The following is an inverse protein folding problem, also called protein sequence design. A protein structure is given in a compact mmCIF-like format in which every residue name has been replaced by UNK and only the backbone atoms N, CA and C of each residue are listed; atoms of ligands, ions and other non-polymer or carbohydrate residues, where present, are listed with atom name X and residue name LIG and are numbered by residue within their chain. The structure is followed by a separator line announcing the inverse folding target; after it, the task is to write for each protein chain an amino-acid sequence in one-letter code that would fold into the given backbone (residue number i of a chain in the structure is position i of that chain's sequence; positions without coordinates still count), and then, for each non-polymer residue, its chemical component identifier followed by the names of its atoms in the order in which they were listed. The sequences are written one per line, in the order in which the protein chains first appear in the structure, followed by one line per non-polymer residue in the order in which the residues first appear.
data_IF_501344538092
#
_entry.id   IF_501344538092
#
_cell.length_a   1.000
_cell.length_b   1.000
_cell.length_c   1.000
_cell.angle_alpha   90.00
_cell.angle_beta   90.00
_cell.angle_gamma   90.00
#
_symmetry.space_group_name_H-M   'P 1'
#
loop_
_entity.id
_entity.type
_entity.pdbx_description
1 polymer ?
#
# COMPACT_ATOMS: atom_id res chain seq x y z
N UNK A 1 14.86 -12.73 -9.66
CA UNK A 1 14.11 -11.57 -9.43
C UNK A 1 13.41 -12.32 -7.99
N UNK A 2 14.02 -11.52 -6.66
CA UNK A 2 13.79 -11.47 -5.47
C UNK A 2 12.41 -11.12 -5.18
N UNK A 3 11.78 -12.02 -4.78
CA UNK A 3 10.37 -12.29 -4.40
C UNK A 3 9.86 -10.90 -3.60
N UNK A 4 10.93 -11.12 -2.41
CA UNK A 4 10.30 -9.92 -1.47
C UNK A 4 8.92 -9.78 -0.72
N UNK A 5 9.26 -11.28 -0.26
CA UNK A 5 7.80 -11.57 0.19
C UNK A 5 6.05 -11.53 -0.71
N UNK A 6 6.52 -10.94 -1.75
CA UNK A 6 5.63 -10.80 -2.69
C UNK A 6 4.59 -11.64 -3.68
N UNK A 7 3.49 -11.66 -3.81
CA UNK A 7 3.04 -12.66 -4.83
C UNK A 7 3.43 -12.31 -5.86
N UNK A 8 3.59 -11.13 -6.46
CA UNK A 8 4.02 -10.62 -7.75
C UNK A 8 5.24 -10.32 -7.89
N UNK A 9 6.26 -9.74 -9.27
CA UNK A 9 7.58 -10.08 -9.46
C UNK A 9 7.48 -8.21 -9.12
N UNK A 10 8.15 -7.78 -8.23
CA UNK A 10 8.79 -6.42 -8.06
C UNK A 10 10.29 -6.62 -8.42
N UNK A 11 10.94 -5.37 -9.08
CA UNK A 11 11.92 -5.13 -9.00
C UNK A 11 12.51 -4.72 -8.11
N UNK A 12 13.96 -4.48 -7.61
CA UNK A 12 14.22 -3.27 -6.77
C UNK A 12 14.25 -2.30 -6.82
N UNK A 13 14.41 -1.68 -8.35
CA UNK A 13 14.37 -0.28 -8.73
C UNK A 13 12.70 -0.24 -8.70
N UNK A 14 11.74 -0.34 -8.97
CA UNK A 14 10.75 -0.51 -8.65
C UNK A 14 9.85 -0.04 -7.46
N UNK A 15 10.50 -1.09 -6.50
CA UNK A 15 10.42 -1.30 -4.84
C UNK A 15 10.66 0.01 -4.57
N UNK A 16 12.05 0.64 -4.46
CA UNK A 16 12.60 1.62 -3.75
C UNK A 16 12.26 3.22 -4.72
N UNK A 17 11.75 3.10 -5.95
CA UNK A 17 12.16 3.99 -7.25
C UNK A 17 11.13 5.42 -6.40
N UNK A 18 10.47 5.41 -5.80
CA UNK A 18 9.75 6.44 -5.47
C UNK A 18 10.06 7.13 -4.39
N UNK A 19 11.07 6.47 -3.47
CA UNK A 19 12.09 7.20 -2.09
C UNK A 19 13.13 8.47 -3.01
N UNK A 20 13.00 8.13 -4.50
CA UNK A 20 14.86 8.51 -5.13
C UNK A 20 14.39 10.11 -4.67
N UNK A 21 15.82 10.55 -4.28
CA UNK A 21 16.07 12.18 -4.66
C UNK A 21 15.14 12.62 -3.30
N UNK A 22 14.51 12.24 -2.27
CA UNK A 22 13.52 12.56 -1.09
C UNK A 22 14.54 12.77 0.05
N UNK A 23 15.70 12.13 0.43
CA UNK A 23 16.99 12.05 1.07
C UNK A 23 16.03 11.56 3.17
N UNK A 24 15.16 10.71 2.79
CA UNK A 24 14.88 9.79 3.91
C UNK A 24 15.96 8.57 4.14
N UNK A 25 16.62 9.22 5.96
CA UNK A 25 16.93 8.24 6.31
C UNK A 25 17.15 6.56 6.06
N UNK A 26 17.60 6.22 6.04
CA UNK A 26 17.58 4.65 6.21
C UNK A 26 17.78 3.93 7.59
N UNK A 27 16.21 3.48 7.88
CA UNK A 27 15.94 3.00 9.21
C UNK A 27 15.67 4.05 9.97
N UNK A 28 15.73 3.48 11.06
CA UNK A 28 15.41 4.32 12.27
C UNK A 28 13.77 3.91 13.72
N UNK A 29 14.38 4.43 14.58
CA UNK A 29 13.10 3.93 15.68
C UNK A 29 11.30 4.11 14.79
N UNK A 30 11.16 4.96 14.02
CA UNK A 30 10.23 5.28 13.36
C UNK A 30 10.61 5.51 11.57
N UNK A 31 9.40 4.06 11.11
CA UNK A 31 9.69 4.36 9.82
C UNK A 31 8.61 4.77 8.83
N UNK A 32 8.22 4.88 7.72
CA UNK A 32 7.10 4.87 6.83
C UNK A 32 7.23 3.13 6.38
N UNK A 33 6.32 2.76 6.92
CA UNK A 33 6.31 1.29 5.84
C UNK A 33 5.32 1.08 4.81
N UNK A 34 5.64 0.93 3.51
CA UNK A 34 4.43 0.88 2.43
C UNK A 34 3.90 -0.32 2.47
N UNK A 35 4.67 -1.39 3.24
CA UNK A 35 4.22 -2.54 2.61
C UNK A 35 3.90 -3.24 1.32
N UNK A 36 4.70 -2.51 0.15
CA UNK A 36 5.00 -2.30 -0.83
C UNK A 36 3.47 -2.62 -2.10
N UNK A 37 2.49 -1.90 -1.25
CA UNK A 37 1.14 -2.21 -2.12
C UNK A 37 0.91 -1.00 -3.02
N UNK A 38 1.48 0.12 -3.29
CA UNK A 38 1.55 1.30 -4.00
C UNK A 38 2.66 0.87 -5.14
N UNK A 39 3.78 0.21 -4.87
CA UNK A 39 5.01 -0.47 -5.58
C UNK A 39 3.92 -1.44 -6.53
N UNK A 40 3.26 -2.42 -6.02
CA UNK A 40 2.96 -3.50 -6.31
C UNK A 40 1.48 -3.11 -7.46
N UNK A 41 0.77 -2.23 -7.55
CA UNK A 41 -0.34 -1.51 -8.28
C UNK A 41 0.03 -1.28 -9.83
N UNK A 42 1.19 -0.94 -10.34
CA UNK A 42 1.19 -0.67 -11.72
C UNK A 42 0.98 -2.06 -12.37
N UNK A 43 1.87 -3.24 -11.43
CA UNK A 43 1.82 -4.42 -11.79
C UNK A 43 0.46 -5.04 -12.37
N UNK A 44 -0.08 -5.05 -11.04
CA UNK A 44 -1.77 -5.47 -10.87
C UNK A 44 -2.59 -5.06 -12.04
N UNK A 45 -2.82 -3.63 -12.11
CA UNK A 45 -3.21 -3.02 -13.31
C UNK A 45 -2.71 -3.51 -14.57
N UNK A 46 -1.91 -3.79 -15.12
CA UNK A 46 -0.71 -4.48 -16.00
C UNK A 46 -1.50 -5.66 -16.12
N UNK A 47 -1.79 -6.65 -15.35
CA UNK A 47 -2.11 -8.15 -15.32
C UNK A 47 -3.83 -8.17 -15.69
N UNK A 48 -4.58 -7.11 -14.90
CA UNK A 48 -6.01 -6.57 -15.05
C UNK A 48 -6.51 -6.47 -16.24
N UNK A 49 -5.37 -5.67 -17.31
CA UNK A 49 -5.70 -5.02 -18.24
C UNK A 49 -6.12 -5.81 -19.54
N UNK A 50 -4.80 -7.19 -18.97
CA UNK A 50 -4.61 -8.59 -20.03
C UNK A 50 -5.99 -9.36 -19.75
N UNK A 51 -6.25 -9.61 -18.37
CA UNK A 51 -7.74 -10.85 -18.26
C UNK A 51 -8.65 -9.47 -18.69
N UNK A 52 -8.77 -9.09 -19.24
CA UNK A 52 -9.79 -7.84 -19.09
C UNK A 52 -10.10 -8.07 -20.83
N UNK A 53 -9.00 -8.31 -21.41
CA UNK A 53 -9.29 -8.33 -23.05
C UNK A 53 -9.40 -9.65 -23.46
N UNK A 54 -8.89 -10.75 -22.56
CA UNK A 54 -9.50 -12.04 -22.59
C UNK A 54 -10.79 -12.33 -22.73
N UNK A 55 -11.36 -12.15 -21.26
CA UNK A 55 -12.82 -11.82 -21.10
C UNK A 55 -13.50 -11.45 -22.21
N UNK A 56 -13.37 -10.62 -22.77
CA UNK A 56 -13.58 -9.68 -24.24
C UNK A 56 -13.63 -10.61 -25.35
N UNK A 57 -12.84 -11.12 -25.72
CA UNK A 57 -12.21 -12.13 -26.87
C UNK A 57 -13.20 -13.28 -26.89
N UNK A 58 -13.52 -13.66 -28.49
CA UNK A 58 -14.52 -14.60 -29.04
C UNK A 58 -13.94 -16.13 -28.48
N UNK A 59 -12.41 -16.14 -28.52
CA UNK A 59 -11.51 -17.20 -28.42
C UNK A 59 -11.55 -17.72 -26.98
N UNK A 60 -12.25 -17.42 -26.12
CA UNK A 60 -12.35 -17.70 -24.68
C UNK A 60 -13.99 -18.32 -24.99
N UNK A 61 -14.52 -18.45 -25.97
CA UNK A 61 -15.46 -19.25 -25.98
C UNK A 61 -15.82 -20.66 -26.29
N UNK A 62 -14.47 -20.55 -27.95
CA UNK A 62 -13.87 -21.57 -28.36
C UNK A 62 -13.46 -22.68 -27.95
N UNK A 63 -12.17 -22.06 -26.38
CA UNK A 63 -11.84 -23.82 -26.36
C UNK A 63 -11.44 -23.18 -24.81
N UNK A 64 -11.76 -24.41 -23.93
CA UNK A 64 -11.00 -24.41 -22.65
C UNK A 64 -9.57 -24.39 -21.97
N UNK A 65 -8.73 -23.92 -23.08
CA UNK A 65 -7.84 -23.70 -23.25
C UNK A 65 -7.14 -22.81 -21.55
N UNK A 66 -8.06 -22.30 -21.29
CA UNK A 66 -7.17 -22.30 -19.81
C UNK A 66 -7.03 -22.60 -18.60
N UNK A 67 -6.67 -24.23 -18.85
CA UNK A 67 -6.23 -25.37 -18.49
C UNK A 67 -4.90 -25.44 -18.67
N UNK A 68 -4.54 -24.89 -20.25
CA UNK A 68 -3.33 -25.35 -20.83
C UNK A 68 -2.19 -24.09 -20.70
N UNK A 69 -2.77 -22.68 -21.02
CA UNK A 69 -2.41 -21.05 -21.30
C UNK A 69 -1.06 -21.24 -19.94
N UNK A 70 -1.97 -21.67 -18.93
CA UNK A 70 -1.30 -21.54 -17.60
C UNK A 70 0.20 -21.98 -17.20
N UNK A 71 0.58 -23.08 -18.43
CA UNK A 71 1.62 -23.81 -18.13
C UNK A 71 2.68 -23.73 -19.02
N UNK A 72 2.41 -22.88 -20.00
CA UNK A 72 3.07 -22.43 -21.10
C UNK A 72 3.26 -21.06 -21.00
N UNK A 73 2.46 -19.96 -20.36
CA UNK A 73 2.95 -18.98 -20.48
C UNK A 73 2.25 -18.54 -18.99
N UNK A 74 3.29 -18.55 -18.07
CA UNK A 74 3.53 -17.98 -17.25
C UNK A 74 3.05 -16.05 -17.17
N UNK A 75 1.97 -15.88 -17.54
CA UNK A 75 1.84 -14.30 -17.64
C UNK A 75 2.41 -13.60 -17.16
N UNK A 76 2.58 -14.09 -15.69
CA UNK A 76 3.45 -13.64 -14.22
C UNK A 76 4.40 -12.89 -14.53
N UNK A 77 5.55 -13.56 -15.63
CA UNK A 77 6.80 -13.37 -15.59
C UNK A 77 7.47 -11.92 -16.61
N UNK A 78 5.59 -12.19 -17.50
CA UNK A 78 6.09 -10.86 -18.36
C UNK A 78 5.25 -9.66 -18.13
N UNK A 79 3.85 -9.95 -16.64
CA UNK A 79 3.56 -8.61 -16.29
C UNK A 79 4.60 -7.08 -16.58
N UNK A 80 5.67 -7.66 -16.12
CA UNK A 80 6.70 -6.56 -15.18
C UNK A 80 6.96 -5.48 -16.92
N UNK A 81 6.86 -6.40 -17.93
CA UNK A 81 7.25 -5.67 -19.27
C UNK A 81 6.17 -4.79 -19.96
N UNK A 82 4.99 -5.06 -19.26
CA UNK A 82 3.29 -4.76 -19.54
C UNK A 82 3.41 -3.31 -18.37
N UNK A 83 3.87 -3.45 -17.80
CA UNK A 83 3.63 -2.06 -16.80
C UNK A 83 3.71 -0.63 -17.87
N UNK A 84 3.01 0.25 -17.57
CA UNK A 84 3.55 1.28 -18.15
C UNK A 84 3.60 2.74 -17.10
N UNK A 85 4.45 3.13 -17.71
CA UNK A 85 5.76 4.43 -17.23
C UNK A 85 4.80 5.41 -16.33
N UNK A 86 3.35 6.00 -17.38
CA UNK A 86 2.31 6.49 -16.51
C UNK A 86 1.72 6.10 -15.17
N UNK A 87 1.14 4.92 -15.41
CA UNK A 87 1.15 4.03 -13.94
C UNK A 87 1.92 3.97 -12.67
N UNK A 88 3.35 3.72 -13.17
CA UNK A 88 4.13 3.41 -12.25
C UNK A 88 4.62 5.05 -11.43
N UNK A 89 4.67 5.78 -12.60
CA UNK A 89 4.38 7.70 -11.97
C UNK A 89 3.88 7.85 -11.50
N UNK A 90 2.35 7.81 -11.60
CA UNK A 90 1.12 7.93 -10.59
C UNK A 90 1.16 7.32 -9.13
N UNK A 91 1.70 6.04 -8.71
CA UNK A 91 1.30 5.24 -7.53
C UNK A 91 2.61 5.79 -7.27
N UNK A 92 4.34 5.87 -7.65
CA UNK A 92 5.38 6.49 -6.99
C UNK A 92 4.69 8.01 -6.53
N UNK A 93 4.43 8.80 -7.44
CA UNK A 93 4.01 9.84 -7.20
C UNK A 93 2.95 9.89 -5.82
N UNK A 94 2.18 8.95 -5.21
CA UNK A 94 1.26 9.17 -4.11
C UNK A 94 2.30 9.09 -3.08
N UNK A 95 3.11 7.75 -2.66
CA UNK A 95 4.11 7.80 -2.13
C UNK A 95 5.02 8.71 -1.45
N UNK A 96 5.41 9.59 -2.69
CA UNK A 96 6.02 10.85 -2.45
C UNK A 96 5.61 12.01 -2.02
N UNK A 97 4.22 12.33 -2.30
CA UNK A 97 3.03 13.41 -1.92
C UNK A 97 3.12 12.84 -0.53
N UNK A 98 2.51 11.77 0.16
CA UNK A 98 3.01 11.47 1.31
C UNK A 98 4.12 12.25 2.26
N UNK A 99 5.15 10.89 1.78
CA UNK A 99 6.56 11.53 2.43
C UNK A 99 7.15 12.86 2.50
N UNK A 100 6.07 13.81 1.52
CA UNK A 100 6.59 15.56 1.93
C UNK A 100 5.49 15.82 2.28
N UNK A 101 4.65 15.77 2.67
CA UNK A 101 3.28 16.16 3.58
C UNK A 101 3.56 15.71 5.21
N UNK A 102 4.27 14.75 5.60
CA UNK A 102 4.88 14.12 6.63
C UNK A 102 6.22 14.97 7.35
N UNK A 103 6.80 15.65 6.04
CA UNK A 103 8.39 16.04 6.05
C UNK A 103 7.54 17.56 6.42
N UNK A 104 6.22 17.76 5.98
CA UNK A 104 5.94 19.16 5.86
C UNK A 104 4.78 19.59 7.28
N UNK A 105 5.17 18.76 8.10
CA UNK A 105 4.15 18.17 8.85
C UNK A 105 5.09 18.15 10.14
N UNK A 106 6.71 18.20 9.98
CA UNK A 106 7.66 18.59 10.70
C UNK A 106 7.69 16.61 11.99
N UNK A 107 7.23 15.95 11.18
CA UNK A 107 7.66 14.24 11.46
C UNK A 107 8.80 13.71 10.65
N UNK A 108 9.71 13.17 11.62
CA UNK A 108 11.15 12.29 11.76
C UNK A 108 10.35 11.02 11.70
N UNK A 109 11.06 10.69 10.23
CA UNK A 109 10.56 9.39 9.56
C UNK A 109 11.89 8.64 9.31
N UNK A 110 11.90 7.23 8.72
CA UNK A 110 13.00 6.56 7.96
C UNK A 110 12.49 5.44 6.97
N UNK A 111 13.09 5.35 6.16
CA UNK A 111 12.46 4.15 5.27
C UNK A 111 13.45 2.80 5.37
N UNK A 112 12.64 1.71 5.50
CA UNK A 112 13.87 0.38 4.72
C UNK A 112 14.46 0.03 3.71
N UNK A 113 13.62 1.12 2.97
CA UNK A 113 14.47 0.83 1.05
C UNK A 113 14.13 -0.86 0.62
N UNK A 114 15.49 -1.74 0.38
CA UNK A 114 15.34 -2.61 -0.05
C UNK A 114 15.11 -3.66 0.83
N UNK A 115 15.10 -3.53 2.37
CA UNK A 115 14.94 -4.67 2.94
C UNK A 115 13.24 -4.50 3.11
N UNK A 116 12.73 -3.51 2.62
CA UNK A 116 11.14 -3.27 2.90
C UNK A 116 10.73 -5.18 2.38
N UNK A 117 10.11 -5.55 3.05
CA UNK A 117 9.31 -6.76 2.85
C UNK A 117 7.70 -6.41 2.67
N UNK A 118 6.72 -7.03 1.44
CA UNK A 118 5.56 -6.85 1.36
C UNK A 118 4.30 -7.45 2.82
N UNK A 119 3.58 -6.29 2.72
CA UNK A 119 2.81 -6.59 4.43
C UNK A 119 1.86 -7.80 3.62
N UNK A 120 2.11 -8.78 2.63
CA UNK A 120 0.94 -10.01 3.10
C UNK A 120 -0.52 -9.65 2.84
N UNK A 121 -1.09 -8.62 2.65
CA UNK A 121 -2.56 -8.46 2.11
C UNK A 121 -2.98 -9.70 1.16
N UNK A 122 -2.84 -9.49 0.58
CA UNK A 122 -3.30 -11.27 -0.80
C UNK A 122 -3.45 -12.26 0.01
N UNK A 123 -2.00 -12.53 0.84
CA UNK A 123 -2.13 -13.60 1.30
C UNK A 123 -2.97 -14.20 2.25
N UNK A 124 -3.60 -12.55 3.29
CA UNK A 124 -4.23 -13.00 3.98
C UNK A 124 -5.92 -12.91 3.58
N UNK A 125 -6.36 -11.95 2.33
CA UNK A 125 -7.58 -11.87 1.85
C UNK A 125 -7.92 -13.27 1.48
N UNK A 126 -6.85 -14.08 0.51
CA UNK A 126 -6.82 -15.18 0.24
C UNK A 126 -7.34 -15.97 1.16
N UNK A 127 -7.17 -16.08 2.16
CA UNK A 127 -7.26 -17.40 3.89
C UNK A 127 -6.16 -17.92 3.80
N UNK A 128 -5.21 -17.96 3.26
CA UNK A 128 -3.54 -18.55 3.25
C UNK A 128 -3.05 -18.73 4.53
N UNK A 129 -3.84 -18.86 5.60
CA UNK A 129 -3.09 -18.66 7.22
C UNK A 129 -2.06 -19.18 7.44
N UNK A 130 -1.52 -20.43 7.07
CA UNK A 130 -0.33 -20.85 7.50
C UNK A 130 1.24 -20.31 6.76
N UNK A 131 0.94 -19.82 5.39
CA UNK A 131 1.80 -19.11 4.42
C UNK A 131 1.90 -17.33 5.39
N UNK A 132 0.52 -17.15 5.69
CA UNK A 132 0.77 -15.57 6.17
C UNK A 132 0.95 -15.32 7.35
N UNK A 133 1.03 -16.27 8.38
CA UNK A 133 1.64 -16.94 9.76
C UNK A 133 3.00 -16.77 9.45
N UNK A 134 3.66 -17.23 8.49
CA UNK A 134 4.88 -17.20 8.73
C UNK A 134 5.38 -16.04 8.14
N UNK A 135 4.75 -15.35 7.32
CA UNK A 135 5.21 -13.93 6.57
C UNK A 135 5.04 -12.86 7.44
N UNK A 136 4.19 -13.07 8.21
CA UNK A 136 4.14 -12.03 9.54
C UNK A 136 5.29 -12.01 10.32
N UNK A 137 5.71 -13.40 10.90
CA UNK A 137 6.42 -13.43 11.79
C UNK A 137 7.90 -12.89 10.94
N UNK A 138 7.82 -13.36 9.79
CA UNK A 138 9.66 -12.82 9.14
C UNK A 138 8.95 -11.23 9.06
N UNK A 139 7.82 -10.34 8.83
CA UNK A 139 7.67 -9.30 8.81
C UNK A 139 8.24 -8.88 10.40
N UNK A 140 7.67 -9.25 11.11
CA UNK A 140 7.83 -8.39 12.57
C UNK A 140 9.42 -8.70 13.09
N UNK A 141 10.30 -9.95 12.45
CA UNK A 141 11.68 -10.18 13.03
C UNK A 141 12.17 -9.08 12.21
N UNK A 142 12.26 -8.88 11.04
CA UNK A 142 12.67 -7.32 10.52
C UNK A 142 12.85 -6.67 10.95
N UNK A 143 11.04 -5.94 11.20
CA UNK A 143 11.23 -4.44 11.97
C UNK A 143 11.84 -4.65 12.84
N UNK A 144 12.22 -5.68 14.14
CA UNK A 144 12.49 -5.72 15.44
C UNK A 144 14.16 -5.85 14.73
N UNK A 145 14.78 -6.39 14.37
CA UNK A 145 15.89 -6.24 13.82
C UNK A 145 16.23 -5.04 13.57
N UNK A 146 15.70 -4.23 12.92
CA UNK A 146 15.75 -2.47 12.74
C UNK A 146 15.47 -1.79 13.64
N UNK A 147 15.73 -2.31 14.78
CA UNK A 147 14.86 -1.66 16.51
C UNK A 147 13.42 -0.65 15.70
N UNK A 148 12.97 -0.59 14.52
CA UNK A 148 11.47 -0.35 14.37
C UNK A 148 10.65 -0.18 15.88
N UNK A 149 10.15 0.93 16.39
CA UNK A 149 8.81 0.59 17.37
C UNK A 149 8.12 1.21 17.24
N UNK A 150 8.08 2.52 15.73
CA UNK A 150 6.92 2.97 15.52
C UNK A 150 6.79 2.75 13.71
N UNK A 151 5.81 2.38 13.49
CA UNK A 151 5.71 2.21 11.72
C UNK A 151 4.53 3.28 11.44
N UNK A 152 4.46 4.11 10.48
CA UNK A 152 3.86 5.03 9.74
C UNK A 152 3.38 4.36 8.40
N UNK A 153 2.09 4.11 8.05
CA UNK A 153 1.51 3.08 7.47
C UNK A 153 0.67 3.96 5.79
N UNK A 154 0.70 3.51 4.74
CA UNK A 154 0.11 4.47 3.76
C UNK A 154 -0.80 4.19 3.37
N UNK A 155 -1.56 2.91 3.32
CA UNK A 155 -2.71 2.35 2.87
C UNK A 155 -3.72 1.53 3.91
N UNK A 156 -4.68 1.58 3.95
CA UNK A 156 -5.84 0.74 4.52
C UNK A 156 -5.24 -0.63 4.88
N UNK A 157 -4.68 -1.14 4.15
CA UNK A 157 -4.43 -2.96 4.25
C UNK A 157 -3.28 -3.13 5.39
N UNK A 158 -2.18 -2.64 4.80
CA UNK A 158 -0.90 -2.45 5.60
C UNK A 158 -0.92 -1.65 6.74
N UNK A 159 -2.06 -0.96 7.07
CA UNK A 159 -2.21 -0.48 8.92
C UNK A 159 -3.19 -1.68 9.34
N UNK A 160 -4.07 -2.13 8.73
CA UNK A 160 -4.70 -3.14 9.76
C UNK A 160 -4.02 -4.28 9.52
N UNK A 161 -3.14 -4.88 8.88
CA UNK A 161 -2.59 -6.24 8.74
C UNK A 161 -1.34 -5.81 10.21
N UNK A 162 -0.71 -5.00 10.32
CA UNK A 162 0.30 -4.16 10.77
C UNK A 162 -0.24 -4.08 12.29
N UNK A 163 -1.58 -3.63 13.06
CA UNK A 163 -1.80 -3.22 13.67
C UNK A 163 -2.99 -3.97 14.43
N UNK A 164 -3.30 -4.76 13.88
CA UNK A 164 -4.69 -5.35 14.28
C UNK A 164 -4.74 -6.82 14.02
N UNK A 165 -4.26 -6.85 13.05
CA UNK A 165 -4.05 -8.95 12.14
C UNK A 165 -2.55 -9.40 12.90
N UNK A 166 -1.61 -8.94 12.53
CA UNK A 166 -0.50 -9.38 13.37
C UNK A 166 -0.08 -9.65 14.74
N UNK A 167 -0.80 -8.88 15.13
CA UNK A 167 -0.88 -9.01 17.06
C UNK A 167 -1.72 -10.01 17.40
N UNK A 168 -2.50 -10.64 16.74
CA UNK A 168 -3.31 -12.33 16.72
C UNK A 168 -2.98 -13.20 16.02
N UNK A 169 -1.59 -12.76 15.11
CA UNK A 169 -1.27 -14.06 14.28
C UNK A 169 0.18 -14.32 15.30
N UNK A 170 0.97 -13.43 15.57
CA UNK A 170 2.03 -13.45 15.99
C UNK A 170 2.02 -13.21 17.13
N UNK A 171 1.33 -13.22 18.49
CA UNK A 171 1.00 -12.53 20.10
C UNK A 171 2.07 -11.74 20.66
N UNK A 172 2.16 -10.54 19.40
CA UNK A 172 3.06 -9.51 19.91
C UNK A 172 2.39 -8.40 19.68
N UNK A 173 2.36 -7.18 20.41
CA UNK A 173 1.36 -6.14 19.88
C UNK A 173 2.74 -4.94 19.97
N UNK A 174 3.37 -4.83 20.62
CA UNK A 174 4.29 -3.76 21.19
C UNK A 174 4.84 -2.96 19.81
N UNK A 175 4.38 -3.30 18.40
CA UNK A 175 5.08 -2.13 17.16
C UNK A 175 3.76 -1.22 17.67
N UNK A 176 4.13 0.31 17.87
CA UNK A 176 2.93 1.17 17.45
C UNK A 176 2.66 1.52 15.98
N UNK A 177 1.75 0.97 15.22
CA UNK A 177 0.85 1.53 14.10
C UNK A 177 0.44 2.94 13.95
N UNK A 178 0.22 3.27 12.61
CA UNK A 178 -0.50 4.91 12.67
C UNK A 178 -0.49 4.80 11.19
N UNK A 179 -1.11 5.15 10.71
CA UNK A 179 -2.24 5.69 9.31
C UNK A 179 -1.64 6.74 8.78
N UNK A 180 -0.39 7.54 8.39
CA UNK A 180 -0.05 8.52 7.90
C UNK A 180 -1.40 9.63 7.88
N UNK A 181 -2.56 9.24 8.27
CA UNK A 181 -3.75 10.37 7.75
C UNK A 181 -3.82 10.04 9.59
N UNK A 182 -3.86 9.37 10.64
CA UNK A 182 -4.15 10.00 11.83
C UNK A 182 -2.48 10.81 12.40
N UNK A 183 -1.48 10.54 11.27
CA UNK A 183 -0.38 11.44 11.95
C UNK A 183 -0.72 13.11 11.57
N UNK A 184 -0.76 12.78 10.28
CA UNK A 184 -1.51 14.61 9.53
C UNK A 184 -2.50 15.09 10.19
N UNK A 185 -3.39 14.22 10.50
CA UNK A 185 -5.01 14.79 10.90
C UNK A 185 -4.77 15.29 12.55
N UNK A 186 -3.37 14.68 13.79
CA UNK A 186 -2.98 15.34 14.58
C UNK A 186 -1.61 16.34 14.76
N UNK A 187 -1.88 16.92 13.03
CA UNK A 187 -0.72 17.77 12.86
C UNK A 187 -1.24 19.40 12.34
N UNK A 188 -1.18 20.66 12.90
CA UNK A 188 -1.72 22.02 12.32
C UNK A 188 -1.22 22.51 11.16
N UNK A 189 -1.36 21.50 10.21
CA UNK A 189 -1.16 21.77 8.70
C UNK A 189 -2.14 22.82 8.25
N UNK A 190 -1.48 23.75 6.96
CA UNK A 190 -1.82 24.64 6.41
C UNK A 190 -1.71 24.55 5.05
N UNK A 191 -1.90 24.68 4.06
CA UNK A 191 -2.22 24.50 2.84
C UNK A 191 -1.70 25.70 2.30
N UNK A 192 -0.65 25.53 1.07
CA UNK A 192 -0.01 27.14 0.61
C UNK A 192 -1.35 27.99 -0.25
N UNK A 193 -2.02 26.87 -1.08
CA UNK A 193 -3.05 27.17 -1.35
C UNK A 193 -4.51 26.48 -1.59
N UNK A 194 -5.17 26.99 -0.88
CA UNK A 194 -6.56 26.16 -0.88
C UNK A 194 -6.85 25.66 -2.28
N UNK A 195 -7.49 24.01 -1.92
CA UNK A 195 -8.01 23.54 -2.99
C UNK A 195 -9.38 23.89 -3.88
N UNK A 196 -9.97 24.32 -3.23
CA UNK A 196 -11.41 25.18 -3.41
C UNK A 196 -12.01 23.99 -4.35
N UNK A 197 -12.14 22.88 -4.22
CA UNK A 197 -13.69 21.99 -4.85
C UNK A 197 -14.11 21.32 -3.89
N UNK A 198 -14.90 20.51 -4.41
CA UNK A 198 -15.82 19.77 -3.85
C UNK A 198 -15.50 18.25 -4.17
N UNK A 199 -15.98 17.48 -3.32
CA UNK A 199 -15.34 16.18 -3.31
C UNK A 199 -16.04 14.98 -2.64
N UNK A 200 -16.43 14.31 -3.11
CA UNK A 200 -17.43 12.63 -2.70
C UNK A 200 -16.46 12.22 -2.47
N UNK A 201 -16.56 11.52 -0.91
CA UNK A 201 -15.37 10.66 -0.26
C UNK A 201 -16.07 9.28 -0.66
N UNK A 202 -14.77 8.19 -0.58
CA UNK A 202 -15.17 6.88 -0.51
C UNK A 202 -14.44 5.82 0.25
N UNK A 203 -14.53 5.76 0.94
CA UNK A 203 -14.56 5.07 2.29
C UNK A 203 -13.50 3.96 1.99
N UNK A 204 -12.50 3.76 2.90
CA UNK A 204 -11.59 2.32 2.63
C UNK A 204 -12.53 1.60 3.68
N UNK A 205 -13.46 0.67 3.10
CA UNK A 205 -13.81 -0.24 4.50
C UNK A 205 -12.93 -1.06 4.96
N UNK A 206 -11.80 -1.15 4.75
CA UNK A 206 -10.68 -1.68 6.27
C UNK A 206 -10.61 -0.39 7.25
N UNK A 207 -10.27 0.59 6.64
CA UNK A 207 -9.83 1.83 7.67
C UNK A 207 -11.46 1.93 8.84
N UNK A 208 -12.75 1.94 7.74
CA UNK A 208 -13.72 2.58 8.58
C UNK A 208 -14.28 1.14 9.39
N UNK A 209 -14.19 0.13 8.71
CA UNK A 209 -14.83 -1.31 9.85
C UNK A 209 -13.95 -2.20 10.55
N UNK A 210 -12.39 -1.51 10.77
CA UNK A 210 -11.81 -1.87 11.24
C UNK A 210 -10.46 -1.67 12.27
N UNK A 211 -10.74 -0.03 11.69
CA UNK A 211 -9.14 0.41 12.13
C UNK A 211 -9.73 1.95 12.14
N UNK A 212 -11.09 2.45 12.48
CA UNK A 212 -11.33 3.48 12.86
C UNK A 212 -11.29 4.56 12.28
N UNK A 213 -10.45 4.86 11.51
CA UNK A 213 -9.74 5.88 10.59
C UNK A 213 -10.90 6.64 9.47
N UNK A 214 -11.84 7.10 9.59
CA UNK A 214 -13.15 7.77 9.35
C UNK A 214 -13.04 9.44 9.06
N UNK A 215 -12.64 10.11 10.28
CA UNK A 215 -12.87 11.45 10.74
C UNK A 215 -11.54 11.98 10.04
N UNK A 216 -10.15 11.66 9.82
CA UNK A 216 -9.42 12.10 9.47
C UNK A 216 -8.94 12.38 8.16
N UNK A 217 -9.58 11.27 7.26
CA UNK A 217 -9.51 12.02 6.17
C UNK A 217 -10.30 13.26 5.55
N UNK A 218 -11.67 13.42 6.26
CA UNK A 218 -12.40 14.24 6.50
C UNK A 218 -12.35 15.70 6.81
N UNK A 219 -10.93 15.92 8.03
CA UNK A 219 -10.50 16.65 8.51
C UNK A 219 -9.84 17.17 7.71
N UNK A 220 -8.88 16.12 7.28
CA UNK A 220 -7.58 16.75 6.21
C UNK A 220 -8.20 17.56 4.85
N UNK A 221 -9.14 16.92 4.28
CA UNK A 221 -9.51 17.47 3.02
C UNK A 221 -10.19 18.95 3.50
N UNK A 222 -11.18 19.26 4.89
CA UNK A 222 -11.13 20.77 5.26
C UNK A 222 -10.17 21.18 5.27
N UNK A 223 -9.08 20.80 5.77
CA UNK A 223 -7.95 21.96 6.06
C UNK A 223 -7.27 22.14 4.71
N UNK A 224 -7.92 21.13 3.64
CA UNK A 224 -7.05 21.69 2.94
C UNK A 224 -7.91 22.51 1.78
N UNK A 225 -9.05 22.94 2.25
CA UNK A 225 -10.23 23.76 1.62
C UNK A 225 -10.85 22.85 0.20
N UNK A 226 -11.23 21.62 1.02
CA UNK A 226 -11.87 21.14 0.02
C UNK A 226 -13.52 20.52 1.13
N UNK A 227 -14.27 21.05 0.04
CA UNK A 227 -16.00 20.49 0.90
C UNK A 227 -15.93 19.14 0.21
N UNK A 228 -16.24 18.00 1.46
CA UNK A 228 -16.12 16.57 1.71
C UNK A 228 -18.05 16.87 1.40
N UNK A 229 -18.50 15.93 0.26
CA UNK A 229 -19.65 15.21 0.34
C UNK A 229 -20.10 14.32 0.35
N UNK A 230 -21.22 13.75 1.64
CA UNK A 230 -21.11 12.42 1.87
C UNK A 230 -22.09 11.59 0.87
N UNK A 231 -22.42 10.48 0.43
CA UNK A 231 -23.16 9.41 -0.34
C UNK A 231 -24.11 9.25 1.30
N UNK A 232 -25.29 8.98 0.85
CA UNK A 232 -26.89 8.98 1.97
C UNK A 232 -26.31 7.48 2.79
N UNK A 233 -25.10 6.72 2.33
CA UNK A 233 -24.98 5.47 3.51
C UNK A 233 -23.02 5.28 3.57
N UNK A 234 -22.64 6.57 3.81
CA UNK A 234 -21.38 7.04 4.31
C UNK A 234 -21.27 6.58 6.15
N UNK A 235 -20.50 5.97 6.11
CA UNK A 235 -19.94 6.06 7.88
C UNK A 235 -19.30 4.48 7.92
#
# INVERSE_FOLDING_TARGET
MDRRGSVLPLSRGRAIGWARGLGIPRGGRTVLYTGLMYQLMPSIAALLRILSRFEHSPLTRLFGVGRCLNRIFNVSRFTPLLVNREDQERFDGILRNIALLLRAADVDFGYLYDEELYAGALAHDEGMCDSFARHALKVHELLRRHGVRQVITVDPHTTNLLRSVYPRVIGDGRLEVKSYLEILAGKAMRPLKAVERSAVIHDSCVYARHEGVVEEPRHLLRVAGVEANEPEYSG
#
